data_IF_649058753699
#
_entry.id   IF_649058753699
#
_cell.length_a   1.000
_cell.length_b   1.000
_cell.length_c   1.000
_cell.angle_alpha   90.00
_cell.angle_beta   90.00
_cell.angle_gamma   90.00
#
_symmetry.space_group_name_H-M   'P 1'
#
loop_
_entity.id
_entity.type
_entity.pdbx_description
1 polymer ?
#
# COMPACT_ATOMS: atom_id res chain seq x y z
N UNK A 1 0.61 14.42 33.94
CA UNK A 1 0.31 14.02 32.67
C UNK A 1 1.21 14.15 31.64
N UNK A 2 1.76 13.13 31.40
CA UNK A 2 2.58 12.93 29.84
C UNK A 2 1.41 12.99 28.85
N UNK A 3 1.89 14.21 27.77
CA UNK A 3 1.10 14.30 26.63
C UNK A 3 1.65 13.04 25.66
N UNK A 4 0.32 12.04 25.65
CA UNK A 4 0.47 11.11 24.63
C UNK A 4 0.68 11.56 23.06
N UNK A 5 1.93 11.06 23.09
CA UNK A 5 2.41 11.65 21.82
C UNK A 5 1.68 11.09 20.49
N UNK A 6 0.68 11.65 20.49
CA UNK A 6 -0.43 11.40 19.33
C UNK A 6 0.39 10.97 18.11
N UNK A 7 0.63 9.83 17.72
CA UNK A 7 1.35 9.82 15.79
C UNK A 7 0.30 10.13 15.03
N UNK A 8 1.03 10.70 14.19
CA UNK A 8 0.49 10.68 12.68
C UNK A 8 0.76 9.94 11.48
N UNK A 9 0.26 8.61 11.47
CA UNK A 9 0.58 7.83 10.33
C UNK A 9 -0.37 8.11 9.04
N UNK A 10 0.94 8.23 7.55
CA UNK A 10 -0.05 8.57 6.51
C UNK A 10 0.07 7.28 5.85
N UNK A 11 -0.87 7.00 5.26
CA UNK A 11 -1.00 5.77 4.13
C UNK A 11 -0.79 6.23 2.54
N UNK A 12 0.07 5.98 1.82
CA UNK A 12 -0.60 6.33 0.10
C UNK A 12 -0.37 5.31 -0.79
N UNK A 13 -1.54 4.77 -1.23
CA UNK A 13 -1.29 4.23 -2.23
C UNK A 13 -1.02 4.99 -3.65
N UNK A 14 0.17 4.38 -4.28
CA UNK A 14 0.42 4.82 -5.67
C UNK A 14 0.53 3.95 -6.79
N UNK A 15 0.21 4.31 -7.89
CA UNK A 15 0.41 3.29 -9.55
C UNK A 15 0.49 5.09 -10.71
N UNK A 16 0.27 4.30 -11.37
CA UNK A 16 0.42 5.41 -12.84
C UNK A 16 -0.41 6.37 -12.84
N UNK A 17 -1.45 5.44 -12.83
CA UNK A 17 -2.21 6.43 -13.23
C UNK A 17 -3.52 7.07 -11.76
N UNK A 18 -3.18 6.71 -10.34
CA UNK A 18 -3.82 7.52 -9.53
C UNK A 18 -2.88 7.24 -8.25
N UNK A 19 -2.98 8.48 -7.34
CA UNK A 19 -2.52 8.44 -5.82
C UNK A 19 -3.39 8.28 -5.29
N UNK A 20 -3.49 7.83 -3.70
CA UNK A 20 -4.93 8.19 -2.60
C UNK A 20 -3.71 8.31 -1.62
N UNK A 21 -4.11 9.41 -1.08
CA UNK A 21 -3.28 9.37 0.45
C UNK A 21 -4.29 9.31 1.68
N UNK A 22 -3.81 8.49 3.06
CA UNK A 22 -5.05 8.54 3.71
C UNK A 22 -4.38 9.00 5.05
N UNK A 23 -5.05 9.33 6.40
CA UNK A 23 -4.37 9.94 7.63
C UNK A 23 -4.92 8.68 8.60
N UNK A 24 -3.90 8.69 9.87
CA UNK A 24 -4.70 8.01 10.94
C UNK A 24 -4.28 8.44 12.35
N UNK A 25 -4.74 8.18 13.44
CA UNK A 25 -4.03 8.60 14.33
C UNK A 25 -4.74 7.93 15.50
N UNK A 26 -4.04 7.39 16.60
CA UNK A 26 -4.35 6.21 17.62
C UNK A 26 -6.48 6.75 18.02
N UNK A 27 -6.20 7.96 18.23
CA UNK A 27 -7.94 8.68 18.81
C UNK A 27 -8.97 8.30 17.65
N UNK A 28 -8.91 8.11 16.04
CA UNK A 28 -9.33 8.05 14.96
C UNK A 28 -10.06 6.53 14.88
N UNK A 29 -11.61 6.67 14.50
CA UNK A 29 -12.27 5.28 14.09
C UNK A 29 -11.74 3.92 13.32
N UNK A 30 -11.09 4.74 12.38
CA UNK A 30 -10.48 4.51 11.51
C UNK A 30 -10.13 5.77 10.39
N UNK A 31 -8.85 5.25 9.84
CA UNK A 31 -8.34 5.80 8.68
C UNK A 31 -8.96 6.64 7.74
N UNK A 32 -9.16 8.22 7.97
CA UNK A 32 -9.71 8.92 7.12
C UNK A 32 -8.74 9.16 5.37
N UNK A 33 -9.33 8.83 4.50
CA UNK A 33 -9.26 9.07 2.68
C UNK A 33 -8.97 10.37 2.77
N UNK A 34 -7.92 11.37 2.07
CA UNK A 34 -7.78 13.14 1.93
C UNK A 34 -9.02 13.33 0.46
N UNK A 35 -10.01 13.63 0.56
CA UNK A 35 -10.74 14.41 -1.22
C UNK A 35 -10.19 15.48 -1.44
N UNK A 36 -9.96 15.24 -2.62
CA UNK A 36 -9.23 16.50 -3.60
C UNK A 36 -10.55 17.80 -4.05
N UNK A 37 -11.78 17.28 -3.58
CA UNK A 37 -12.77 18.48 -3.97
C UNK A 37 -13.53 18.44 -2.24
N UNK A 38 -13.63 19.34 -1.43
CA UNK A 38 -14.40 19.47 -0.32
C UNK A 38 -15.94 19.16 -0.15
N UNK A 39 -15.99 18.42 0.26
CA UNK A 39 -17.53 17.78 0.71
C UNK A 39 -17.91 16.76 -0.55
N UNK A 40 -17.00 15.86 -1.17
CA UNK A 40 -16.85 14.38 -2.21
C UNK A 40 -16.11 13.45 -1.90
N UNK A 41 -16.43 12.48 -2.56
CA UNK A 41 -15.24 11.26 -1.82
C UNK A 41 -14.68 11.23 -3.45
N UNK A 42 -13.97 12.10 -3.49
CA UNK A 42 -13.47 12.12 -4.76
C UNK A 42 -11.52 12.18 -4.19
N UNK A 43 -11.20 10.74 -4.24
CA UNK A 43 -10.10 10.80 -3.45
C UNK A 43 -8.95 10.23 -4.59
N UNK A 44 -9.09 9.83 -5.66
CA UNK A 44 -8.43 9.71 -6.66
C UNK A 44 -7.15 11.08 -7.73
N UNK A 45 -6.31 11.28 -6.84
CA UNK A 45 -5.36 11.96 -7.70
C UNK A 45 -4.92 11.39 -9.03
N UNK A 46 -5.16 12.15 -9.70
CA UNK A 46 -3.94 11.52 -10.88
C UNK A 46 -2.77 12.07 -10.75
N UNK A 47 -1.75 10.87 -10.93
CA UNK A 47 -0.24 10.71 -10.77
C UNK A 47 0.32 10.78 -12.12
N UNK A 48 0.03 12.47 -12.02
CA UNK A 48 0.57 13.55 -13.47
C UNK A 48 1.00 15.00 -12.89
N UNK A 49 2.19 15.56 -13.24
CA UNK A 49 2.87 16.53 -13.21
C UNK A 49 3.17 17.17 -14.44
N UNK A 50 2.75 18.60 -14.54
CA UNK A 50 3.17 19.23 -15.43
C UNK A 50 3.90 20.69 -15.55
N UNK A 51 4.91 21.05 -16.56
CA UNK A 51 5.65 22.22 -16.21
C UNK A 51 4.81 23.42 -17.36
N UNK A 52 4.11 24.63 -16.90
CA UNK A 52 4.07 25.61 -17.67
C UNK A 52 4.90 25.61 -18.30
N UNK A 53 4.18 26.24 -19.76
CA UNK A 53 5.35 26.60 -20.76
C UNK A 53 6.16 27.97 -20.66
N UNK A 54 7.15 27.95 -21.15
CA UNK A 54 8.12 29.36 -20.29
C UNK A 54 8.19 30.16 -18.94
N UNK A 55 7.42 28.58 -18.25
CA UNK A 55 7.71 29.52 -16.69
C UNK A 55 8.00 27.92 -15.74
N UNK A 56 8.72 28.53 -14.54
CA UNK A 56 9.00 27.46 -13.91
C UNK A 56 7.85 26.96 -12.63
N UNK A 57 6.43 27.12 -13.21
CA UNK A 57 5.52 26.73 -12.42
C UNK A 57 4.98 24.83 -13.23
N UNK A 58 5.23 24.41 -12.07
CA UNK A 58 4.49 22.74 -11.96
C UNK A 58 3.26 23.08 -11.25
N UNK A 59 2.71 22.12 -12.16
CA UNK A 59 0.85 21.77 -11.95
C UNK A 59 1.01 20.28 -11.57
N UNK A 60 -0.21 19.45 -10.73
CA UNK A 60 -0.23 18.12 -10.53
C UNK A 60 -1.37 17.46 -10.51
N UNK A 61 -1.61 16.47 -10.29
CA UNK A 61 -2.85 15.60 -10.53
C UNK A 61 -4.07 16.23 -11.19
N UNK A 62 -5.57 16.58 -11.02
CA UNK A 62 -6.26 16.64 -12.06
C UNK A 62 -5.82 18.20 -12.73
N UNK A 63 -5.68 19.61 -12.38
CA UNK A 63 -4.92 20.86 -13.46
C UNK A 63 -3.69 20.06 -13.63
N UNK A 64 -2.86 19.24 -13.40
CA UNK A 64 -1.84 19.15 -14.39
C UNK A 64 -2.45 18.62 -15.86
N UNK A 65 -3.70 17.62 -16.12
CA UNK A 65 -4.17 17.05 -16.70
C UNK A 65 -5.03 18.23 -17.61
N UNK A 66 -5.86 18.76 -16.95
CA UNK A 66 -6.45 20.01 -17.70
C UNK A 66 -5.49 21.06 -18.60
N UNK A 67 -4.41 21.10 -17.59
CA UNK A 67 -3.26 22.18 -18.48
C UNK A 67 -2.52 21.73 -19.38
N UNK A 68 -2.17 20.34 -20.10
CA UNK A 68 -1.77 19.66 -20.99
C UNK A 68 -2.65 19.87 -22.03
N UNK A 69 -4.14 19.42 -21.25
CA UNK A 69 -5.17 19.05 -22.32
C UNK A 69 -5.75 20.39 -23.12
N UNK A 70 -4.95 21.91 -22.64
CA UNK A 70 -4.99 23.13 -22.97
C UNK A 70 -3.76 23.17 -23.59
N UNK A 71 -3.23 23.00 -23.92
CA UNK A 71 -1.93 23.25 -24.49
C UNK A 71 -0.49 24.05 -23.83
N UNK A 72 -1.44 24.72 -22.30
CA UNK A 72 -0.74 25.47 -21.66
C UNK A 72 0.85 25.07 -21.24
N UNK A 73 0.67 23.89 -21.01
CA UNK A 73 1.94 23.00 -19.89
C UNK A 73 2.35 21.87 -20.55
N UNK A 74 3.49 21.47 -20.83
CA UNK A 74 3.99 20.20 -21.07
C UNK A 74 3.78 18.94 -20.29
N UNK A 75 2.99 18.23 -20.04
CA UNK A 75 2.58 16.58 -18.99
C UNK A 75 4.37 15.64 -19.19
N UNK A 76 4.52 15.38 -17.67
CA UNK A 76 5.14 14.03 -17.88
C UNK A 76 4.71 12.91 -17.71
N UNK A 77 4.61 11.71 -18.84
CA UNK A 77 4.08 10.60 -19.01
C UNK A 77 4.96 9.55 -18.11
N UNK A 78 4.61 8.29 -17.59
CA UNK A 78 4.97 7.42 -17.28
C UNK A 78 5.84 7.76 -15.99
N UNK A 79 5.57 9.14 -14.78
CA UNK A 79 6.27 9.31 -14.17
C UNK A 79 6.54 8.57 -13.16
N UNK A 80 6.10 7.52 -12.42
CA UNK A 80 6.19 6.70 -11.26
C UNK A 80 7.22 5.83 -11.76
N UNK A 81 7.38 5.20 -13.12
CA UNK A 81 8.31 4.19 -13.80
C UNK A 81 9.47 4.48 -14.15
N UNK A 82 9.34 5.80 -14.97
CA UNK A 82 10.62 6.77 -14.97
C UNK A 82 11.37 6.96 -14.03
N UNK A 83 10.59 7.42 -13.12
CA UNK A 83 11.39 7.86 -12.09
C UNK A 83 12.39 6.27 -10.93
N UNK A 84 11.50 5.59 -11.18
CA UNK A 84 12.03 3.69 -10.98
C UNK A 84 13.47 3.25 -11.54
N UNK A 85 12.99 3.90 -13.29
CA UNK A 85 14.12 2.98 -13.93
C UNK A 85 15.37 4.47 -13.88
N UNK A 86 15.26 5.25 -13.43
CA UNK A 86 16.29 6.33 -13.19
C UNK A 86 16.59 7.36 -14.78
N UNK A 87 15.62 7.36 -15.74
CA UNK A 87 15.26 7.86 -16.42
C UNK A 87 15.42 9.42 -16.67
N UNK A 88 15.44 10.05 -17.30
CA UNK A 88 15.68 11.63 -17.58
C UNK A 88 14.43 11.96 -18.44
N UNK A 89 13.93 13.18 -17.91
CA UNK A 89 12.53 14.06 -18.84
C UNK A 89 13.04 15.51 -19.29
N UNK A 90 12.93 15.58 -20.48
CA UNK A 90 13.13 16.69 -21.35
C UNK A 90 11.69 17.15 -21.66
N UNK A 91 12.07 18.61 -20.99
CA UNK A 91 10.77 19.53 -20.99
C UNK A 91 11.13 20.68 -21.84
N UNK A 92 10.48 21.47 -22.97
CA UNK A 92 10.96 22.31 -23.60
C UNK A 92 12.50 22.20 -24.13
N UNK A 93 13.43 23.07 -23.18
CA UNK A 93 14.68 23.00 -23.87
C UNK A 93 15.79 22.05 -22.38
N UNK A 94 15.02 21.94 -20.84
CA UNK A 94 15.53 21.49 -19.84
C UNK A 94 15.66 20.31 -19.40
N UNK A 95 16.28 19.63 -18.69
CA UNK A 95 16.72 18.25 -18.41
C UNK A 95 16.37 18.10 -16.98
N UNK A 96 15.65 16.91 -16.72
CA UNK A 96 14.81 16.86 -15.20
C UNK A 96 15.15 15.26 -15.25
N UNK A 97 15.37 15.23 -13.97
CA UNK A 97 15.83 13.40 -13.57
C UNK A 97 13.93 13.48 -13.16
N UNK A 98 13.69 12.37 -13.33
CA UNK A 98 12.11 11.75 -13.35
C UNK A 98 12.15 11.60 -11.69
N UNK A 99 13.16 11.19 -10.84
CA UNK A 99 12.79 11.16 -9.61
C UNK A 99 12.80 12.80 -8.82
N UNK A 100 13.09 13.47 -8.94
CA UNK A 100 13.45 15.22 -9.08
C UNK A 100 11.51 15.79 -9.17
N UNK A 101 11.13 14.97 -10.43
CA UNK A 101 9.91 15.42 -10.82
C UNK A 101 8.51 14.90 -9.71
N UNK A 102 9.14 13.48 -9.44
CA UNK A 102 8.19 12.36 -8.95
C UNK A 102 7.96 13.52 -6.86
N UNK A 103 9.49 13.56 -6.68
CA UNK A 103 9.72 14.23 -5.06
C UNK A 103 8.81 15.39 -5.51
N UNK A 104 8.65 16.35 -6.54
CA UNK A 104 7.82 17.48 -7.14
C UNK A 104 6.25 16.98 -6.68
N UNK A 105 5.84 15.75 -7.16
CA UNK A 105 4.32 15.58 -7.03
C UNK A 105 4.29 14.92 -5.83
N UNK A 106 4.85 14.28 -5.01
CA UNK A 106 5.08 13.53 -3.37
C UNK A 106 4.83 14.86 -2.81
N UNK A 107 5.44 15.75 -2.79
CA UNK A 107 5.28 16.93 -1.75
C UNK A 107 4.08 18.22 -2.02
N UNK A 108 3.52 17.87 -2.96
CA UNK A 108 2.15 18.09 -3.44
C UNK A 108 1.39 17.38 -3.04
N UNK A 109 1.00 15.85 -3.27
CA UNK A 109 0.17 15.05 -2.65
C UNK A 109 0.39 15.61 -0.86
N UNK A 110 1.70 15.27 -0.30
CA UNK A 110 1.60 15.01 1.52
C UNK A 110 1.44 16.76 1.83
N UNK A 111 1.12 17.73 1.32
CA UNK A 111 1.01 19.16 1.49
C UNK A 111 -0.85 18.94 1.63
N UNK A 112 -1.34 18.25 1.21
CA UNK A 112 -2.97 17.79 1.18
C UNK A 112 -3.27 17.59 2.30
N UNK A 113 -2.45 16.86 3.25
CA UNK A 113 -2.14 16.06 4.69
C UNK A 113 -2.10 16.83 5.44
N UNK A 114 -1.33 17.72 5.35
CA UNK A 114 -0.81 19.00 6.30
C UNK A 114 -1.84 19.92 6.39
N UNK A 115 -2.71 20.35 5.04
CA UNK A 115 -3.87 21.19 4.97
C UNK A 115 -5.16 21.23 5.62
N UNK A 116 -5.27 19.36 5.67
CA UNK A 116 -6.24 18.94 6.42
C UNK A 116 -6.34 18.98 7.90
N UNK A 117 -4.78 18.48 8.73
CA UNK A 117 -4.73 18.77 10.18
C UNK A 117 -3.70 19.28 10.28
N UNK A 118 -3.88 20.14 11.28
CA UNK A 118 -2.99 20.95 12.34
C UNK A 118 -1.65 20.06 12.87
N UNK A 119 0.07 20.69 12.66
CA UNK A 119 1.17 20.57 12.68
C UNK A 119 1.43 19.28 13.67
N UNK A 120 0.85 18.33 13.29
CA UNK A 120 1.41 16.94 14.17
C UNK A 120 2.59 16.04 13.36
N UNK A 121 3.84 16.16 13.99
CA UNK A 121 4.73 15.04 13.89
C UNK A 121 4.57 14.54 13.11
N UNK A 122 4.73 13.93 11.98
CA UNK A 122 5.14 12.54 10.91
C UNK A 122 5.37 11.49 11.85
N UNK A 123 4.66 10.28 12.29
CA UNK A 123 5.43 8.99 12.89
C UNK A 123 5.74 8.05 12.18
N UNK A 124 5.28 7.61 11.02
CA UNK A 124 5.72 6.89 9.94
C UNK A 124 4.63 7.28 8.40
N UNK A 125 5.22 7.69 7.17
CA UNK A 125 4.90 7.17 5.65
C UNK A 125 4.91 5.99 5.65
N UNK A 126 3.49 5.40 4.80
CA UNK A 126 3.90 4.22 4.29
C UNK A 126 3.19 4.07 3.17
N UNK A 127 3.95 3.50 2.18
CA UNK A 127 3.35 3.71 0.42
C UNK A 127 3.39 2.30 0.17
N UNK A 128 2.27 2.20 -0.47
CA UNK A 128 1.64 1.27 -0.88
C UNK A 128 1.82 0.56 -2.44
N UNK A 129 2.82 -0.04 -3.35
CA UNK A 129 2.56 -0.05 -4.44
C UNK A 129 2.06 -1.64 -5.06
N UNK A 130 1.79 -1.60 -6.04
CA UNK A 130 1.56 -2.64 -6.40
C UNK A 130 2.61 -3.90 -5.90
N UNK A 131 3.79 -4.05 -6.01
CA UNK A 131 4.89 -4.40 -5.90
C UNK A 131 5.88 -3.86 -5.33
N UNK A 132 6.43 -4.42 -4.50
CA UNK A 132 7.87 -3.74 -3.49
C UNK A 132 8.91 -4.55 -4.71
N UNK A 133 9.72 -3.58 -4.57
CA UNK A 133 11.26 -3.69 -5.23
C UNK A 133 12.46 -3.15 -4.45
N UNK A 134 13.75 -3.57 -5.10
CA UNK A 134 15.20 -3.05 -4.76
C UNK A 134 14.85 -1.50 -5.09
N UNK A 135 14.80 -1.00 -6.53
CA UNK A 135 14.54 -0.38 -7.07
C UNK A 135 13.95 1.35 -6.64
N UNK A 136 12.68 0.14 -6.14
CA UNK A 136 11.60 1.66 -5.35
C UNK A 136 12.04 1.33 -3.69
N UNK A 137 12.78 1.17 -3.21
CA UNK A 137 13.14 1.04 -2.04
C UNK A 137 14.44 2.34 -1.95
N UNK A 138 15.42 2.37 -3.20
CA UNK A 138 16.55 3.47 -3.14
C UNK A 138 15.34 4.68 -3.40
N UNK A 139 14.80 4.46 -4.65
CA UNK A 139 13.71 5.47 -5.26
C UNK A 139 13.29 6.30 -3.98
N UNK A 140 11.88 5.88 -2.97
CA UNK A 140 11.50 6.15 -2.22
C UNK A 140 12.18 6.76 -0.72
N UNK A 141 13.42 6.14 -0.80
CA UNK A 141 14.56 6.66 0.30
C UNK A 141 15.01 7.97 -0.06
N UNK A 142 15.68 7.88 -1.91
CA UNK A 142 16.09 8.96 -1.78
C UNK A 142 14.92 10.28 -1.62
N UNK A 143 13.80 10.39 -2.45
CA UNK A 143 13.14 11.10 -2.30
C UNK A 143 12.60 11.56 -0.97
N UNK A 144 12.41 10.78 -0.09
CA UNK A 144 12.51 11.46 1.66
C UNK A 144 13.59 12.41 1.93
N UNK A 145 14.80 11.86 1.60
CA UNK A 145 15.79 12.68 1.85
C UNK A 145 15.92 14.34 1.27
N UNK A 146 15.24 14.28 -0.16
CA UNK A 146 15.26 15.91 -0.84
C UNK A 146 14.23 16.33 0.20
N UNK A 147 12.92 15.65 0.44
CA UNK A 147 11.91 16.34 0.98
C UNK A 147 12.04 16.29 2.58
N UNK A 148 13.26 15.87 3.20
CA UNK A 148 13.81 16.47 4.88
C UNK A 148 12.64 15.49 5.67
N UNK A 149 12.22 14.17 5.06
CA UNK A 149 11.62 13.16 6.07
C UNK A 149 12.57 12.07 6.42
N UNK A 150 12.94 11.61 7.93
CA UNK A 150 13.60 10.58 8.00
C UNK A 150 13.44 9.51 7.57
N UNK A 151 14.21 8.95 7.01
CA UNK A 151 14.10 7.37 6.21
C UNK A 151 13.88 6.07 7.28
N UNK A 152 13.98 6.21 8.17
CA UNK A 152 13.70 5.49 9.57
C UNK A 152 11.70 5.46 9.57
N UNK A 153 11.36 6.55 9.19
CA UNK A 153 10.04 6.86 8.80
C UNK A 153 8.98 6.07 7.62
N UNK A 154 9.79 6.06 6.70
CA UNK A 154 9.34 5.59 5.50
C UNK A 154 8.92 3.65 5.95
N UNK A 155 8.16 3.15 5.10
CA UNK A 155 7.67 1.94 5.01
C UNK A 155 7.27 1.89 3.63
N UNK A 156 7.42 0.63 2.82
CA UNK A 156 6.87 0.16 1.53
C UNK A 156 6.81 -1.32 2.08
N UNK A 157 4.84 -1.28 1.37
CA UNK A 157 4.48 -2.43 1.67
C UNK A 157 3.92 -2.62 -0.15
N UNK A 158 3.08 -4.33 -0.53
CA UNK A 158 2.21 -4.17 -1.44
C UNK A 158 1.02 -3.90 -1.32
N UNK A 159 0.07 -4.39 -2.35
CA UNK A 159 -1.73 -4.48 -2.30
C UNK A 159 -2.11 -5.46 -1.04
N UNK A 160 -0.94 -6.66 -1.02
CA UNK A 160 -1.74 -7.96 -0.69
C UNK A 160 -1.55 -7.56 1.02
N UNK A 161 -0.36 -6.98 1.40
CA UNK A 161 0.07 -6.73 2.85
C UNK A 161 -0.54 -5.60 2.72
N UNK A 162 -1.01 -4.74 2.47
CA UNK A 162 -2.17 -3.44 2.67
C UNK A 162 -3.63 -3.76 3.19
N UNK A 163 -4.06 -4.71 1.92
CA UNK A 163 -5.32 -5.73 2.24
C UNK A 163 -5.22 -6.55 3.72
N UNK A 164 -4.18 -7.18 3.85
CA UNK A 164 -4.13 -7.93 5.00
C UNK A 164 -4.08 -6.75 6.24
N UNK A 165 -3.55 -6.08 6.39
CA UNK A 165 -3.41 -4.57 7.53
C UNK A 165 -5.21 -4.45 7.44
N UNK A 166 -5.94 -4.15 6.45
CA UNK A 166 -6.84 -3.30 6.18
C UNK A 166 -8.22 -4.48 6.91
N UNK A 167 -8.24 -5.57 6.21
CA UNK A 167 -8.87 -6.55 6.52
C UNK A 167 -9.24 -7.19 8.11
N UNK A 168 -8.05 -7.21 8.60
CA UNK A 168 -7.93 -7.80 10.04
C UNK A 168 -8.17 -6.69 11.25
N UNK A 169 -7.49 -4.99 10.50
CA UNK A 169 -7.87 -3.65 11.22
C UNK A 169 -9.50 -3.95 11.63
N UNK A 170 -10.09 -4.78 10.77
CA UNK A 170 -12.33 -4.26 11.03
C UNK A 170 -12.54 -4.96 12.26
N UNK A 171 -13.91 -4.65 12.33
CA UNK A 171 -14.22 -5.77 13.65
C UNK A 171 -14.74 -7.22 13.31
N UNK A 172 -14.29 -8.06 14.59
CA UNK A 172 -13.93 -9.34 14.49
C UNK A 172 -14.87 -10.10 13.79
N UNK A 173 -16.28 -9.92 13.54
CA UNK A 173 -17.46 -10.14 12.52
C UNK A 173 -17.16 -10.36 11.19
N UNK A 174 -16.16 -9.37 10.62
CA UNK A 174 -15.65 -9.48 9.25
C UNK A 174 -14.83 -10.25 8.90
N UNK A 175 -14.05 -11.03 10.11
CA UNK A 175 -12.98 -11.73 9.48
C UNK A 175 -13.19 -12.83 10.40
N UNK A 176 -14.34 -13.32 11.16
CA UNK A 176 -14.44 -14.52 11.78
C UNK A 176 -14.34 -16.56 10.90
N UNK A 177 -14.45 -16.19 9.12
CA UNK A 177 -13.76 -16.82 8.78
C UNK A 177 -13.01 -16.21 7.51
N UNK A 178 -12.89 -16.43 6.04
CA UNK A 178 -12.28 -16.29 4.82
C UNK A 178 -12.69 -15.04 5.34
N UNK A 179 -12.04 -13.75 4.27
CA UNK A 179 -12.60 -12.63 4.12
C UNK A 179 -11.58 -12.32 2.55
N UNK A 180 -12.61 -12.06 1.53
CA UNK A 180 -12.12 -12.39 -0.07
C UNK A 180 -12.48 -11.22 -0.76
N UNK A 181 -11.14 -10.53 -1.18
CA UNK A 181 -11.24 -9.12 -1.84
C UNK A 181 -11.20 -9.38 -3.73
N UNK A 182 -12.11 -8.51 -4.34
CA UNK A 182 -11.84 -8.56 -5.60
C UNK A 182 -11.57 -7.37 -6.24
N UNK A 183 -10.29 -7.10 -6.34
CA UNK A 183 -9.47 -5.67 -7.72
C UNK A 183 -9.96 -5.75 -8.71
N UNK A 184 -11.05 -4.24 -9.25
CA UNK A 184 -10.96 -4.33 -10.65
C UNK A 184 -10.46 -2.78 -10.60
N UNK A 185 -9.70 -2.14 -9.81
CA UNK A 185 -8.75 -0.94 -10.71
C UNK A 185 -8.28 -0.90 -12.00
N UNK A 186 -7.30 -1.79 -12.38
CA UNK A 186 -7.04 -2.06 -13.72
C UNK A 186 -8.19 -2.49 -14.86
N UNK A 187 -7.46 -3.16 -15.75
CA UNK A 187 -8.50 -4.12 -17.23
C UNK A 187 -8.42 -4.90 -16.42
N UNK A 188 -7.98 -5.96 -15.67
CA UNK A 188 -8.13 -6.86 -14.72
C UNK A 188 -8.79 -7.45 -14.02
N UNK A 189 -9.85 -8.52 -13.79
CA UNK A 189 -10.49 -8.78 -12.36
C UNK A 189 -9.71 -9.71 -11.48
N UNK A 190 -8.88 -9.36 -10.62
CA UNK A 190 -8.10 -10.02 -9.38
C UNK A 190 -8.89 -10.33 -8.23
N UNK A 191 -8.65 -11.65 -7.73
CA UNK A 191 -9.33 -12.23 -6.83
C UNK A 191 -8.41 -11.90 -5.82
N UNK A 192 -8.09 -12.15 -3.98
CA UNK A 192 -7.42 -12.12 -3.32
C UNK A 192 -8.02 -12.75 -1.99
N UNK A 193 -8.03 -13.55 -1.71
CA UNK A 193 -8.70 -14.52 -0.36
C UNK A 193 -7.70 -15.00 0.80
N UNK A 194 -7.94 -14.11 1.71
CA UNK A 194 -7.19 -14.05 3.39
C UNK A 194 -7.74 -15.43 4.07
N UNK A 195 -6.71 -16.04 4.40
CA UNK A 195 -7.04 -17.12 5.34
C UNK A 195 -6.36 -17.38 6.63
N UNK A 196 -6.81 -17.40 7.66
CA UNK A 196 -6.39 -17.86 9.07
C UNK A 196 -6.05 -19.24 9.37
N UNK A 197 -4.77 -19.04 9.86
CA UNK A 197 -4.44 -20.07 10.66
C UNK A 197 -4.21 -20.42 11.80
N UNK A 198 -5.73 -20.75 12.39
CA UNK A 198 -6.10 -20.58 13.84
C UNK A 198 -5.36 -21.46 14.67
N UNK A 199 -4.28 -22.38 14.30
CA UNK A 199 -3.69 -23.29 14.76
C UNK A 199 -2.43 -22.99 15.39
N UNK A 200 -2.13 -21.57 15.01
CA UNK A 200 -0.31 -21.07 15.06
C UNK A 200 -0.80 -19.84 15.78
N UNK A 201 0.19 -19.61 16.76
CA UNK A 201 0.62 -18.60 17.66
C UNK A 201 2.05 -17.65 17.55
N UNK A 202 1.90 -16.25 16.62
CA UNK A 202 0.80 -15.98 16.28
C UNK A 202 0.30 -16.33 14.98
N UNK A 203 -1.33 -15.85 14.96
CA UNK A 203 -2.07 -16.90 13.89
C UNK A 203 -1.23 -16.58 12.38
N UNK A 204 -0.95 -17.47 11.79
CA UNK A 204 -0.58 -17.24 10.22
C UNK A 204 -1.54 -17.03 9.23
N UNK A 205 -1.30 -15.69 8.47
CA UNK A 205 -2.01 -15.65 7.43
C UNK A 205 -1.86 -15.53 6.14
N UNK A 206 -2.41 -16.36 5.32
CA UNK A 206 -2.22 -16.98 3.69
C UNK A 206 -3.22 -15.91 3.22
N UNK A 207 -2.41 -15.31 1.98
CA UNK A 207 -2.73 -14.90 1.50
C UNK A 207 -3.12 -15.31 -0.62
N UNK A 208 -4.13 -16.02 -0.91
CA UNK A 208 -4.34 -16.51 -2.35
C UNK A 208 -4.94 -15.35 -3.28
N UNK A 209 -3.75 -15.27 -4.56
CA UNK A 209 -4.55 -14.30 -5.53
C UNK A 209 -4.40 -15.01 -6.77
N UNK A 210 -5.49 -14.64 -7.48
CA UNK A 210 -5.88 -15.09 -8.49
C UNK A 210 -6.23 -14.32 -9.44
N UNK A 211 -5.58 -13.90 -10.80
CA UNK A 211 -6.09 -13.12 -11.95
C UNK A 211 -6.95 -13.61 -12.87
N UNK A 212 -7.91 -13.42 -13.02
CA UNK A 212 -8.91 -13.69 -13.73
C UNK A 212 -9.23 -13.20 -14.97
N UNK A 213 -8.83 -12.03 -15.87
CA UNK A 213 -8.25 -11.33 -17.09
C UNK A 213 -9.70 -10.27 -16.65
N UNK A 214 -9.56 -9.88 -18.32
CA UNK A 214 -10.43 -8.80 -18.14
C UNK A 214 -12.47 -9.28 -18.43
N UNK A 215 -13.50 -8.74 -17.93
CA UNK A 215 -14.18 -9.10 -18.02
C UNK A 215 -15.21 -8.25 -19.38
N UNK A 216 -15.50 -9.57 -20.19
CA UNK A 216 -16.16 -8.98 -21.68
C UNK A 216 -17.39 -8.39 -21.59
N UNK A 217 -18.62 -8.56 -22.53
CA UNK A 217 -19.91 -7.65 -22.56
C UNK A 217 -20.90 -8.33 -21.75
N UNK A 218 -20.83 -9.73 -21.11
CA UNK A 218 -21.83 -9.58 -20.10
C UNK A 218 -20.66 -9.69 -18.82
N UNK A 219 -20.36 -8.42 -18.39
CA UNK A 219 -19.98 -8.48 -17.03
C UNK A 219 -20.16 -8.77 -16.15
N UNK A 220 -21.78 -8.85 -15.24
CA UNK A 220 -22.59 -9.42 -14.27
C UNK A 220 -22.67 -11.25 -13.92
N UNK A 221 -22.96 -11.60 -15.26
CA UNK A 221 -22.73 -12.78 -15.58
C UNK A 221 -21.52 -13.50 -15.36
N UNK A 222 -20.13 -12.48 -15.89
CA UNK A 222 -18.61 -13.48 -15.57
C UNK A 222 -18.16 -13.12 -14.39
N UNK A 223 -18.67 -12.02 -13.82
CA UNK A 223 -17.98 -11.26 -12.56
C UNK A 223 -18.80 -12.46 -11.54
N UNK A 224 -20.17 -12.92 -11.51
CA UNK A 224 -20.44 -14.10 -10.82
C UNK A 224 -20.29 -15.05 -10.62
N UNK A 225 -19.77 -15.68 -11.78
CA UNK A 225 -18.88 -17.33 -12.19
C UNK A 225 -17.72 -17.09 -11.67
N UNK A 226 -16.95 -15.63 -11.41
CA UNK A 226 -15.56 -16.05 -10.91
C UNK A 226 -16.03 -15.65 -9.44
N UNK A 227 -16.88 -15.04 -8.79
CA UNK A 227 -16.95 -14.99 -7.40
C UNK A 227 -17.38 -16.21 -7.26
N UNK A 228 -18.54 -17.44 -7.43
CA UNK A 228 -18.64 -18.15 -7.56
C UNK A 228 -17.52 -19.41 -7.22
N UNK A 229 -16.64 -19.04 -8.17
CA UNK A 229 -15.39 -20.09 -8.11
C UNK A 229 -14.74 -19.96 -6.43
N UNK A 230 -14.09 -18.54 -6.46
CA UNK A 230 -13.76 -18.21 -5.13
C UNK A 230 -13.96 -18.27 -3.90
N UNK A 231 -15.57 -18.54 -4.21
CA UNK A 231 -16.09 -18.74 -2.85
C UNK A 231 -16.69 -19.66 -2.12
N UNK A 232 -17.06 -20.60 -3.65
CA UNK A 232 -17.75 -22.13 -3.78
C UNK A 232 -16.96 -22.61 -2.67
N UNK A 233 -18.05 -23.51 -1.78
CA UNK A 233 -17.01 -24.28 -0.85
C UNK A 233 -16.47 -24.02 0.25
N UNK A 234 -16.06 -22.37 0.18
CA UNK A 234 -16.01 -21.87 1.67
C UNK A 234 -17.04 -21.07 2.38
N UNK A 235 -16.56 -21.00 3.36
CA UNK A 235 -17.34 -20.25 4.59
C UNK A 235 -16.61 -18.82 4.90
N UNK A 236 -17.05 -17.30 3.65
CA UNK A 236 -16.44 -16.09 3.72
C UNK A 236 -17.37 -15.39 4.60
N UNK A 237 -17.00 -14.80 5.62
CA UNK A 237 -17.24 -13.39 6.38
C UNK A 237 -17.61 -12.37 5.74
N UNK A 238 -16.53 -11.82 4.98
CA UNK A 238 -16.68 -10.53 4.38
C UNK A 238 -16.15 -10.33 2.61
N UNK A 239 -16.63 -9.59 1.83
CA UNK A 239 -16.30 -9.21 0.76
C UNK A 239 -15.97 -7.81 0.98
N UNK A 240 -14.65 -7.20 -0.20
CA UNK A 240 -14.63 -6.75 -0.60
C UNK A 240 -14.24 -6.09 -2.17
N UNK A 241 -15.06 -4.97 -2.54
CA UNK A 241 -14.90 -5.22 -4.13
C UNK A 241 -14.53 -3.59 -4.25
N UNK A 242 -13.29 -3.49 -5.10
CA UNK A 242 -12.04 -2.24 -4.87
C UNK A 242 -12.14 -1.91 -6.68
N UNK A 243 -12.02 -0.98 -6.37
CA UNK A 243 -11.60 -0.26 -7.79
C UNK A 243 -12.68 0.50 -8.92
N UNK A 244 -12.84 1.29 -10.06
CA UNK A 244 -13.42 1.96 -10.47
C UNK A 244 -14.48 1.21 -11.26
N UNK A 245 -13.70 -0.37 -11.64
CA UNK A 245 -14.43 -1.24 -12.20
C UNK A 245 -15.54 -1.57 -12.24
N UNK A 246 -16.06 -1.30 -10.50
CA UNK A 246 -16.48 -1.64 -9.77
C UNK A 246 -18.05 -0.23 -9.94
N UNK A 247 -17.75 0.36 -10.49
CA UNK A 247 -19.05 1.52 -10.61
C UNK A 247 -19.65 1.46 -11.30
N UNK A 248 -21.20 1.77 -11.08
CA UNK A 248 -22.07 1.88 -11.89
C UNK A 248 -23.12 0.64 -10.98
N UNK A 249 -24.26 0.70 -11.98
CA UNK A 249 -25.21 -0.35 -11.50
C UNK A 249 -25.15 -1.98 -12.51
N UNK A 250 -24.48 -2.26 -13.03
CA UNK A 250 -24.03 -3.19 -13.56
C UNK A 250 -23.83 -4.36 -12.65
N UNK A 251 -23.66 -4.84 -11.61
CA UNK A 251 -23.17 -6.07 -10.84
C UNK A 251 -24.75 -6.36 -9.84
N UNK A 252 -26.00 -6.74 -10.30
CA UNK A 252 -26.99 -7.28 -9.96
C UNK A 252 -27.20 -8.34 -9.20
N UNK A 253 -26.68 -9.19 -10.15
CA UNK A 253 -27.24 -10.99 -9.99
C UNK A 253 -25.36 -11.24 -9.03
N UNK A 254 -24.52 -10.70 -9.49
CA UNK A 254 -23.25 -10.67 -8.81
C UNK A 254 -23.43 -10.10 -6.79
N UNK A 255 -24.24 -8.94 -7.12
CA UNK A 255 -24.17 -8.55 -5.68
C UNK A 255 -25.39 -9.52 -5.17
N UNK A 256 -26.17 -9.51 -5.84
CA UNK A 256 -27.48 -10.95 -5.05
C UNK A 256 -26.78 -12.17 -4.54
N UNK A 257 -25.91 -12.60 -5.16
CA UNK A 257 -25.04 -13.65 -4.48
C UNK A 257 -24.37 -13.42 -3.78
N UNK A 258 -23.51 -12.43 -3.53
CA UNK A 258 -22.10 -12.22 -2.56
C UNK A 258 -23.05 -11.62 -1.46
N UNK A 259 -24.54 -10.83 -1.41
CA UNK A 259 -24.47 -10.61 -0.34
C UNK A 259 -25.26 -11.41 0.28
N UNK A 260 -25.62 -12.84 0.00
CA UNK A 260 -26.20 -13.77 0.53
C UNK A 260 -25.31 -14.51 1.55
N UNK A 261 -25.42 -14.27 2.96
CA UNK A 261 -24.94 -14.58 4.25
C UNK A 261 -23.37 -14.30 4.43
N UNK A 262 -22.95 -12.89 3.75
CA UNK A 262 -21.82 -12.03 3.65
C UNK A 262 -21.99 -10.54 3.91
N UNK A 263 -21.11 -10.13 4.35
CA UNK A 263 -21.04 -8.25 4.45
C UNK A 263 -20.39 -7.93 3.31
N UNK A 264 -20.91 -7.25 2.40
CA UNK A 264 -20.26 -6.72 0.91
C UNK A 264 -19.49 -5.47 1.20
N UNK A 265 -18.54 -4.51 0.78
CA UNK A 265 -18.42 -3.73 1.01
C UNK A 265 -17.68 -3.15 -0.65
N UNK A 266 -18.11 -1.83 -0.87
CA UNK A 266 -17.47 -1.19 -1.95
C UNK A 266 -17.00 -0.42 -1.90
N UNK A 267 -15.53 0.21 -2.19
CA UNK A 267 -14.52 0.70 -2.20
C UNK A 267 -13.47 1.43 -2.92
N UNK A 268 -12.68 2.34 -3.06
CA UNK A 268 -11.98 3.14 -3.64
C UNK A 268 -10.54 2.99 -3.07
N UNK A 269 -10.36 2.98 -1.78
CA UNK A 269 -9.53 3.70 -1.00
C UNK A 269 -8.96 2.74 0.19
N UNK A 270 -8.96 1.26 -0.15
CA UNK A 270 -8.71 0.54 0.95
C UNK A 270 -7.29 0.49 1.08
N UNK A 271 -6.44 0.56 0.22
CA UNK A 271 -5.06 0.50 0.21
C UNK A 271 -4.33 1.36 0.62
N UNK A 272 -4.72 2.79 0.47
CA UNK A 272 -3.92 4.10 1.54
C UNK A 272 -4.84 3.64 2.69
N UNK A 273 -5.83 3.09 3.37
CA UNK A 273 -6.12 3.10 4.31
C UNK A 273 -5.41 1.97 5.30
N UNK A 274 -5.27 0.22 4.63
CA UNK A 274 -4.40 -0.45 4.79
C UNK A 274 -2.75 -0.41 5.00
N UNK A 275 -2.76 0.77 4.71
CA UNK A 275 -1.13 1.01 4.67
C UNK A 275 -0.98 1.98 5.90
N UNK A 276 -1.96 3.20 6.20
CA UNK A 276 -2.04 3.29 7.47
C UNK A 276 -2.18 2.73 8.98
N UNK A 277 -3.29 1.33 8.73
CA UNK A 277 -2.90 0.76 9.96
C UNK A 277 -1.30 -0.21 9.83
N UNK A 278 -1.10 -0.46 8.83
CA UNK A 278 0.56 -0.80 8.64
C UNK A 278 1.57 -0.41 9.42
N UNK A 279 1.27 1.06 9.05
CA UNK A 279 2.21 1.86 10.02
C UNK A 279 1.87 2.11 11.47
N UNK A 280 1.04 1.85 11.61
CA UNK A 280 0.05 2.26 13.55
C UNK A 280 0.80 0.54 14.21
N UNK A 281 0.72 -0.31 13.36
CA UNK A 281 0.66 -1.72 13.75
C UNK A 281 1.92 -2.21 14.08
N UNK A 282 2.98 -1.65 13.00
CA UNK A 282 4.90 -1.82 12.59
C UNK A 282 5.94 -1.06 13.80
N UNK A 283 4.52 0.19 13.89
CA UNK A 283 5.08 0.84 15.28
C UNK A 283 4.80 0.80 16.65
N UNK A 284 4.47 -0.64 16.84
CA UNK A 284 4.08 -1.43 18.10
C UNK A 284 3.18 -0.85 19.17
N UNK A 285 2.17 -0.02 18.18
CA UNK A 285 1.31 0.92 18.94
C UNK A 285 -0.12 0.09 19.64
N UNK A 286 -0.31 -1.17 18.97
CA UNK A 286 -1.50 -2.62 19.23
C UNK A 286 -0.47 -3.49 19.27
N UNK A 287 -1.45 -4.40 20.26
CA UNK A 287 -1.22 -5.71 20.01
C UNK A 287 -1.64 -6.48 18.74
N UNK A 288 -0.55 -6.96 17.90
CA UNK A 288 -1.07 -7.61 16.84
C UNK A 288 -0.78 -9.24 16.74
N UNK A 289 -2.19 -10.01 16.65
CA UNK A 289 -1.62 -11.59 17.05
C UNK A 289 -1.35 -12.16 15.32
N UNK A 290 -1.42 -11.42 14.59
CA UNK A 290 -1.22 -12.44 13.14
C UNK A 290 0.03 -12.34 12.71
N UNK A 291 0.44 -12.51 11.68
CA UNK A 291 1.40 -12.61 10.82
C UNK A 291 1.58 -12.97 9.86
N UNK A 292 1.71 -12.41 8.67
CA UNK A 292 1.78 -12.57 6.90
C UNK A 292 3.30 -12.98 6.63
N UNK A 293 3.23 -13.46 5.72
CA UNK A 293 4.50 -14.09 5.36
C UNK A 293 4.75 -14.23 3.75
N UNK A 294 4.60 -12.78 3.24
CA UNK A 294 4.46 -12.89 1.58
C UNK A 294 5.66 -12.74 0.74
N UNK A 295 5.65 -12.31 -0.10
CA UNK A 295 6.99 -12.31 -1.01
C UNK A 295 8.09 -11.29 -0.48
N UNK A 296 7.79 -10.27 0.52
CA UNK A 296 8.54 -9.55 1.11
C UNK A 296 8.85 -9.35 2.29
N UNK A 297 8.53 -10.96 3.24
CA UNK A 297 9.02 -11.59 3.76
C UNK A 297 9.85 -12.79 3.94
N UNK A 298 10.96 -12.56 4.73
CA UNK A 298 11.93 -14.06 4.99
C UNK A 298 10.54 -15.27 5.51
N UNK A 299 11.09 -16.34 4.52
CA UNK A 299 10.20 -17.39 5.20
C UNK A 299 10.81 -18.16 5.89
N UNK A 300 12.14 -18.19 6.02
CA UNK A 300 13.00 -18.97 7.06
C UNK A 300 14.15 -18.05 8.19
N UNK A 301 13.89 -18.52 9.49
CA UNK A 301 14.76 -18.08 10.50
C UNK A 301 16.11 -18.28 9.93
N UNK A 302 16.99 -17.05 10.49
CA UNK A 302 18.39 -17.21 10.00
C UNK A 302 19.26 -17.81 11.31
N UNK A 303 20.34 -18.86 11.45
CA UNK A 303 20.75 -19.04 12.67
C UNK A 303 22.02 -19.11 12.51
N UNK A 304 22.46 -18.84 13.19
CA UNK A 304 24.46 -19.00 13.54
C UNK A 304 24.58 -20.15 14.49
N UNK A 305 25.36 -20.99 14.10
CA UNK A 305 26.44 -22.05 15.57
C UNK A 305 27.02 -21.30 16.18
N UNK A 306 26.94 -20.66 17.13
CA UNK A 306 28.03 -20.37 17.50
C UNK A 306 28.61 -20.68 19.28
N UNK A 307 30.00 -20.71 20.14
CA UNK A 307 30.10 -21.19 20.94
C UNK A 307 29.85 -19.92 21.86
N UNK A 308 29.08 -19.89 23.36
CA UNK A 308 29.28 -18.77 23.90
C UNK A 308 29.93 -19.37 25.07
N UNK A 309 30.83 -18.99 25.94
CA UNK A 309 31.51 -20.01 27.16
C UNK A 309 31.15 -21.45 27.39
N UNK A 310 32.35 -22.12 26.07
CA UNK A 310 32.13 -23.67 25.89
C UNK A 310 30.97 -23.97 25.36
N UNK A 311 29.55 -23.59 25.20
CA UNK A 311 28.62 -24.01 25.31
C UNK A 311 28.06 -23.58 23.70
N UNK A 312 27.81 -24.96 22.36
CA UNK A 312 27.31 -24.58 21.09
C UNK A 312 25.90 -24.32 21.28
N UNK A 313 25.23 -22.75 21.21
CA UNK A 313 24.08 -22.24 20.86
C UNK A 313 23.93 -21.58 19.85
N UNK A 314 22.76 -21.44 19.61
CA UNK A 314 21.81 -21.01 18.00
C UNK A 314 21.29 -19.77 18.16
N UNK A 315 21.74 -18.78 17.67
CA UNK A 315 22.04 -17.12 17.45
C UNK A 315 21.21 -16.77 16.12
N UNK A 316 20.34 -16.06 17.18
CA UNK A 316 18.97 -15.90 15.34
C UNK A 316 19.46 -14.22 15.03
N UNK A 317 19.56 -14.77 13.70
CA UNK A 317 20.58 -13.60 13.25
C UNK A 317 19.36 -12.75 12.26
N UNK A 318 18.69 -13.45 11.84
CA UNK A 318 17.09 -13.09 11.32
C UNK A 318 15.85 -13.80 11.25
N UNK A 319 14.75 -13.33 11.74
CA UNK A 319 13.47 -14.00 11.96
C UNK A 319 12.45 -14.39 11.15
N UNK A 320 11.96 -14.80 10.68
CA UNK A 320 11.09 -15.16 9.94
C UNK A 320 9.80 -14.30 9.78
N UNK A 321 9.30 -13.68 8.56
CA UNK A 321 8.02 -12.54 9.04
C UNK A 321 8.58 -11.25 9.09
N UNK A 322 10.23 -11.33 8.87
CA UNK A 322 10.57 -9.91 8.59
C UNK A 322 10.88 -9.52 7.24
N UNK A 323 10.76 -8.29 6.65
CA UNK A 323 10.65 -7.73 5.62
C UNK A 323 12.13 -7.65 5.49
N UNK A 324 12.69 -8.49 4.00
CA UNK A 324 14.21 -8.43 3.93
C UNK A 324 14.85 -7.29 3.38
N UNK A 325 14.12 -6.02 3.06
CA UNK A 325 14.89 -4.72 3.13
C UNK A 325 14.62 -4.08 4.06
N UNK A 326 13.90 -4.20 5.55
CA UNK A 326 14.04 -3.59 6.21
C UNK A 326 14.79 -4.07 7.16
N UNK A 327 15.47 -5.26 7.50
CA UNK A 327 16.24 -6.27 8.41
C UNK A 327 17.59 -5.88 8.33
N UNK A 328 18.47 -5.68 8.70
CA UNK A 328 19.91 -5.73 8.87
C UNK A 328 20.37 -6.67 9.75
N UNK A 329 20.89 -7.95 9.76
CA UNK A 329 20.95 -8.36 10.92
C UNK A 329 22.77 -8.64 10.90
N UNK A 330 23.49 -7.56 11.63
CA UNK A 330 24.76 -7.45 11.96
C UNK A 330 25.18 -8.47 13.07
N UNK A 331 26.05 -8.67 13.01
CA UNK A 331 27.11 -9.76 14.41
C UNK A 331 28.41 -9.90 13.85
N UNK A 332 29.17 -9.37 15.31
CA UNK A 332 30.53 -9.85 15.20
C UNK A 332 31.05 -11.48 15.98
N UNK A 333 31.36 -12.15 15.26
CA UNK A 333 31.78 -13.72 15.50
C UNK A 333 33.16 -13.69 15.13
N UNK A 334 33.90 -14.21 16.23
CA UNK A 334 35.47 -15.17 15.72
C UNK A 334 35.40 -16.01 15.36
N UNK A 335 35.79 -16.53 14.07
CA UNK A 335 35.76 -17.88 13.49
C UNK A 335 36.81 -18.54 14.61
N UNK A 336 35.98 -19.73 14.75
CA UNK A 336 37.11 -20.54 15.60
C UNK A 336 38.20 -22.09 14.26
N UNK A 337 38.94 -21.98 13.89
CA UNK A 337 39.56 -21.99 13.05
C UNK A 337 41.05 -21.98 12.29
N UNK A 338 41.53 -23.05 11.68
CA UNK A 338 43.02 -21.92 10.73
C UNK A 338 42.22 -22.13 9.59
N UNK A 339 42.90 -20.73 8.63
CA UNK A 339 42.39 -20.98 7.31
C UNK A 339 42.32 -21.67 6.78
#
# INVERSE_FOLDING_TARGET
MEQENVGLYLGMDISEKYTMISIYQQHMKEPQTISTIMGSESYQIPTALAKKKGVGQWFFGREAKVRVKSGEALGVEDLLDKARTGEEVFLEHEKYAASDLLAIFLKRVLSLAGSAQVMMPLTKLVICLDKVSVEYMELFSAIMVKLGIETDKLLLIDRRESFYYYALSQGPETFLHDVVMFDYTESDMVSCRLRRNMHTTPQVINLDQKNHGKLLDQKDGEFQKIAQDVIDGQVVSAVYLIGDGFDGDWMKASLQYLCHTRKVFVGKNLYSKGACYAGFIKDGKQDWPFVYIGDNELKLNLYLKVLVGNEMQFFTLITAGQSWFDEVGECEVILDGTP
#
